data_IF_679644435087
#
_entry.id   IF_679644435087
#
_cell.length_a   1.000
_cell.length_b   1.000
_cell.length_c   1.000
_cell.angle_alpha   90.00
_cell.angle_beta   90.00
_cell.angle_gamma   90.00
#
_symmetry.space_group_name_H-M   'P 1'
#
loop_
_entity.id
_entity.type
_entity.pdbx_description
1 polymer ?
#
# COMPACT_ATOMS: atom_id res chain seq x y z
N UNK A 1 -22.09 -9.74 -8.40
CA UNK A 1 -21.99 -9.01 -7.37
C UNK A 1 -20.87 -8.39 -7.28
N UNK A 2 -20.75 -7.15 -7.44
CA UNK A 2 -18.95 -6.41 -7.14
C UNK A 2 -18.66 -6.79 -5.83
N UNK A 3 -18.08 -7.19 -5.41
CA UNK A 3 -17.28 -7.05 -4.28
C UNK A 3 -16.71 -5.55 -3.80
N UNK A 4 -17.70 -5.04 -3.37
CA UNK A 4 -17.11 -3.57 -2.07
C UNK A 4 -15.27 -3.81 -2.40
N UNK A 5 -14.73 -2.94 -2.46
CA UNK A 5 -13.18 -2.98 -2.47
C UNK A 5 -13.08 -2.67 -1.24
N UNK A 6 -13.09 -3.69 -0.40
CA UNK A 6 -12.29 -3.83 1.15
C UNK A 6 -11.18 -3.55 1.73
N UNK A 7 -10.93 -2.08 2.20
CA UNK A 7 -9.96 -1.78 3.29
C UNK A 7 -9.27 -1.75 4.06
N UNK A 8 -8.03 -2.33 4.11
CA UNK A 8 -7.34 -3.19 5.58
C UNK A 8 -6.75 -2.32 5.99
N UNK A 9 -6.14 -2.79 7.53
CA UNK A 9 -5.04 -1.97 8.19
C UNK A 9 -4.45 -3.04 8.55
N UNK A 10 -2.73 -2.82 8.38
CA UNK A 10 -1.90 -3.66 8.89
C UNK A 10 -1.44 -3.27 9.93
N UNK A 11 -0.80 -4.44 10.61
CA UNK A 11 -0.21 -3.74 12.37
C UNK A 11 1.24 -2.96 12.28
N UNK A 12 1.40 -2.15 12.95
CA UNK A 12 2.77 -1.60 12.68
C UNK A 12 3.86 -2.20 12.98
N UNK A 13 3.91 -3.26 14.21
CA UNK A 13 4.62 -4.40 14.66
C UNK A 13 4.80 -5.39 13.45
N UNK A 14 3.97 -5.56 12.69
CA UNK A 14 4.00 -6.22 12.04
C UNK A 14 4.63 -5.88 10.17
N UNK A 15 4.37 -4.48 10.05
CA UNK A 15 5.38 -3.83 9.36
C UNK A 15 6.66 -2.98 9.69
N UNK A 16 6.75 -3.26 11.16
CA UNK A 16 8.19 -3.12 11.49
C UNK A 16 9.10 -5.07 11.71
N UNK A 17 8.29 -5.72 11.72
CA UNK A 17 8.89 -6.87 11.67
C UNK A 17 9.42 -7.06 10.00
N UNK A 18 8.60 -7.02 9.24
CA UNK A 18 8.90 -7.14 7.64
C UNK A 18 9.95 -6.32 6.80
N UNK A 19 9.71 -4.93 7.41
CA UNK A 19 11.15 -4.02 7.59
C UNK A 19 12.78 -4.08 7.67
N UNK A 20 12.39 -5.50 8.69
CA UNK A 20 14.14 -5.95 9.25
C UNK A 20 14.15 -7.12 7.96
N UNK A 21 13.25 -7.36 6.93
CA UNK A 21 13.65 -8.75 6.14
C UNK A 21 14.04 -7.66 5.18
N UNK A 22 12.74 -7.02 3.78
CA UNK A 22 13.00 -6.25 2.93
C UNK A 22 12.59 -4.67 2.75
N UNK A 23 14.05 -3.97 2.56
CA UNK A 23 13.84 -2.58 2.67
C UNK A 23 12.78 -1.52 2.21
N UNK A 24 12.24 -2.18 0.98
CA UNK A 24 11.29 -1.85 0.16
C UNK A 24 9.72 -1.22 1.01
N UNK A 25 9.57 -2.24 2.15
CA UNK A 25 8.43 -2.34 2.43
C UNK A 25 7.55 -1.26 2.93
N UNK A 26 6.17 -0.54 2.73
CA UNK A 26 6.32 0.69 3.29
C UNK A 26 5.95 1.40 4.58
N UNK A 27 6.65 1.60 4.91
CA UNK A 27 6.34 2.29 6.28
C UNK A 27 5.08 2.67 6.37
N UNK A 28 4.18 2.20 7.87
CA UNK A 28 3.01 2.82 8.20
C UNK A 28 3.11 4.06 8.70
N UNK A 29 4.11 4.70 9.44
CA UNK A 29 4.67 6.31 9.73
C UNK A 29 3.72 6.58 11.14
N UNK A 30 3.74 5.66 12.19
CA UNK A 30 2.85 5.76 13.44
C UNK A 30 2.71 7.34 14.07
N UNK A 31 3.95 7.65 14.07
CA UNK A 31 4.44 9.09 14.77
C UNK A 31 3.83 10.22 13.76
N UNK A 32 4.19 10.04 12.13
CA UNK A 32 3.71 11.47 11.55
C UNK A 32 1.99 11.39 11.09
N UNK A 33 1.25 10.27 10.74
CA UNK A 33 0.24 10.04 10.13
C UNK A 33 -0.95 10.55 11.09
N UNK A 34 -1.98 11.12 10.24
CA UNK A 34 -3.27 11.72 10.50
C UNK A 34 -4.21 10.30 10.24
N UNK A 35 -3.91 9.21 9.33
CA UNK A 35 -4.98 8.26 9.32
C UNK A 35 -3.93 7.12 9.25
N UNK A 36 -4.82 5.89 9.42
CA UNK A 36 -3.84 4.70 9.58
C UNK A 36 -3.77 4.61 7.96
N UNK A 37 -2.62 4.05 7.51
CA UNK A 37 -2.42 3.87 5.92
C UNK A 37 -3.90 2.77 5.23
N UNK A 38 -4.25 2.86 4.88
CA UNK A 38 -5.41 1.69 4.37
C UNK A 38 -4.35 0.96 3.22
N UNK A 39 -4.70 -0.37 3.22
CA UNK A 39 -4.51 -1.22 1.76
C UNK A 39 -5.56 -1.87 1.13
N UNK A 40 -5.61 -2.13 -0.16
CA UNK A 40 -7.08 -2.36 -0.91
C UNK A 40 -6.75 -4.33 -0.47
N UNK A 41 -7.78 -4.89 -0.47
CA UNK A 41 -7.68 -6.04 -0.21
C UNK A 41 -7.73 -7.04 -1.37
N UNK A 42 -6.51 -7.86 -1.64
CA UNK A 42 -6.37 -8.99 -2.34
C UNK A 42 -6.43 -8.70 -3.79
N UNK A 43 -5.51 -8.15 -4.60
CA UNK A 43 -5.30 -8.05 -6.03
C UNK A 43 -5.20 -9.35 -6.72
N UNK A 44 -4.14 -10.32 -5.69
CA UNK A 44 -3.55 -11.88 -6.22
C UNK A 44 -3.46 -12.66 -4.49
N UNK A 45 -3.43 -13.97 -5.17
CA UNK A 45 -3.14 -14.78 -4.50
C UNK A 45 -1.95 -15.49 -5.00
N UNK A 46 -0.81 -15.84 -4.15
CA UNK A 46 0.67 -16.25 -4.89
C UNK A 46 0.69 -17.42 -3.87
N UNK A 47 1.30 -18.54 -4.24
CA UNK A 47 1.59 -19.39 -2.88
C UNK A 47 1.21 -19.74 -2.05
N UNK A 48 -0.08 -19.64 -2.17
CA UNK A 48 -1.04 -19.55 -0.48
C UNK A 48 -0.77 -18.39 0.00
N UNK A 49 0.02 -17.21 -0.47
CA UNK A 49 0.27 -15.88 0.37
C UNK A 49 -0.94 -14.83 -0.65
N UNK A 50 -1.41 -14.82 0.23
CA UNK A 50 -2.80 -12.61 0.03
C UNK A 50 -1.80 -11.65 0.11
N UNK A 51 -1.68 -11.05 -1.05
CA UNK A 51 -1.15 -9.69 -1.23
C UNK A 51 -1.66 -8.35 -1.22
N UNK A 52 -1.23 -7.74 -0.94
CA UNK A 52 -2.12 -6.55 -0.42
C UNK A 52 -1.36 -5.22 -0.87
N UNK A 53 -1.94 -4.12 -1.53
CA UNK A 53 -1.42 -2.88 -2.19
C UNK A 53 -1.53 -2.12 -1.31
N UNK A 54 -0.25 -1.23 -0.26
CA UNK A 54 -0.33 -0.22 0.67
C UNK A 54 -1.02 0.83 -0.62
N UNK A 55 -2.25 1.94 -0.30
CA UNK A 55 -2.28 3.13 -0.59
C UNK A 55 -1.12 4.94 0.11
N UNK A 56 -1.20 5.53 -0.49
CA UNK A 56 -0.74 6.51 -0.51
C UNK A 56 -1.15 7.92 -0.84
N UNK A 57 -1.20 9.28 -0.59
CA UNK A 57 -1.93 10.00 -0.81
C UNK A 57 -0.82 10.60 -2.19
N UNK A 58 -1.10 10.90 -2.94
CA UNK A 58 -0.34 11.72 -4.46
C UNK A 58 0.30 13.12 -3.56
N UNK A 59 1.54 12.76 -4.31
CA UNK A 59 2.80 14.18 -3.91
C UNK A 59 2.98 14.78 -5.31
N UNK A 60 3.35 15.88 -4.93
CA UNK A 60 3.79 16.74 -6.06
C UNK A 60 4.13 16.07 -7.12
N UNK A 61 5.15 15.02 -6.94
CA UNK A 61 6.03 14.13 -7.98
C UNK A 61 4.78 13.17 -9.08
N UNK A 62 3.96 13.24 -8.76
CA UNK A 62 2.98 12.57 -9.29
C UNK A 62 2.39 13.15 -9.90
N UNK A 63 1.97 14.31 -10.32
CA UNK A 63 0.95 14.79 -11.01
C UNK A 63 2.29 15.41 -12.18
N UNK A 64 1.45 16.02 -13.36
CA UNK A 64 1.98 16.19 -14.62
C UNK A 64 1.28 17.51 -14.90
N UNK A 65 0.93 18.58 -14.88
CA UNK A 65 0.67 19.92 -15.71
C UNK A 65 -0.70 19.64 -14.84
N UNK A 66 -0.80 19.89 -13.40
CA UNK A 66 -2.13 19.68 -12.51
C UNK A 66 -2.68 18.04 -12.95
N UNK A 67 -2.28 17.50 -13.48
CA UNK A 67 -3.44 15.79 -13.81
C UNK A 67 -2.17 15.02 -13.14
N UNK A 68 -3.09 13.85 -12.30
CA UNK A 68 -2.24 12.90 -12.11
C UNK A 68 -1.66 11.80 -12.75
N UNK A 69 -0.33 11.48 -13.15
CA UNK A 69 -0.23 10.77 -14.04
C UNK A 69 -0.46 9.20 -13.87
N UNK A 70 -0.85 8.76 -14.60
CA UNK A 70 -0.90 7.42 -14.60
C UNK A 70 -0.28 6.39 -14.66
N UNK A 71 0.37 6.22 -13.13
CA UNK A 71 1.14 5.29 -12.75
C UNK A 71 0.59 3.67 -13.25
N UNK A 72 1.20 2.79 -13.92
CA UNK A 72 0.95 1.44 -13.58
C UNK A 72 1.65 1.12 -12.51
N UNK A 73 1.06 0.60 -11.63
CA UNK A 73 1.36 -0.09 -10.23
C UNK A 73 2.63 -1.04 -10.73
N UNK A 74 3.49 -0.45 -10.50
CA UNK A 74 4.76 -1.11 -11.20
C UNK A 74 5.21 -2.86 -9.49
N UNK A 75 4.55 -3.72 -10.52
CA UNK A 75 5.16 -4.99 -10.03
C UNK A 75 5.59 -5.09 -8.91
N UNK A 76 5.08 -5.13 -7.41
CA UNK A 76 6.20 -5.28 -6.18
C UNK A 76 5.92 -7.09 -5.56
N UNK A 77 6.20 -7.50 -6.82
CA UNK A 77 5.93 -8.91 -7.08
C UNK A 77 7.49 -9.57 -7.45
#
# INVERSE_FOLDING_TARGET
MAEDNVFYIVSDEYIAYLSKIETHVMKNKPDERTYHRKYVGILTEINGFKYFVPMSSPKDKDYENGKIRKIILQQFI
#
